data_IF_492989548333
#
_entry.id   IF_492989548333
#
_cell.length_a   1.000
_cell.length_b   1.000
_cell.length_c   1.000
_cell.angle_alpha   90.00
_cell.angle_beta   90.00
_cell.angle_gamma   90.00
#
_symmetry.space_group_name_H-M   'P 1'
#
loop_
_entity.id
_entity.type
_entity.pdbx_description
1 polymer ?
#
# COMPACT_ATOMS: atom_id res chain seq x y z
N UNK A 1 -4.67 -1.23 31.34
CA UNK A 1 -4.81 -0.24 29.92
C UNK A 1 -3.85 -0.72 28.58
N UNK A 2 -5.11 -0.97 27.77
CA UNK A 2 -4.63 -1.66 26.51
C UNK A 2 -3.47 -0.82 25.73
N UNK A 3 -3.13 0.95 25.93
CA UNK A 3 -2.50 1.34 25.39
C UNK A 3 -0.44 1.29 26.12
N UNK A 4 -1.02 0.79 27.00
CA UNK A 4 0.87 0.90 27.70
C UNK A 4 1.11 -0.66 26.86
N UNK A 5 0.67 -1.46 27.05
CA UNK A 5 1.03 -2.83 25.79
C UNK A 5 1.68 -1.91 24.84
N UNK A 6 1.01 -1.56 23.78
CA UNK A 6 1.65 -1.08 22.13
C UNK A 6 3.44 -0.41 22.66
N UNK A 7 3.13 0.69 24.11
CA UNK A 7 4.30 1.51 24.22
C UNK A 7 5.65 0.77 24.56
N UNK A 8 5.23 -0.52 24.79
CA UNK A 8 5.73 -0.94 25.33
C UNK A 8 6.84 -2.30 24.86
N UNK A 9 6.13 -2.36 23.28
CA UNK A 9 7.02 -3.27 22.13
C UNK A 9 8.41 -2.84 21.71
N UNK A 10 9.71 -3.24 21.69
CA UNK A 10 10.63 -2.90 21.46
C UNK A 10 10.52 -3.26 19.80
N UNK A 11 10.04 -2.75 18.89
CA UNK A 11 10.19 -2.88 17.60
C UNK A 11 11.87 -2.86 16.73
N UNK A 12 11.84 -4.44 16.46
CA UNK A 12 13.24 -4.25 15.96
C UNK A 12 13.87 -3.87 15.03
N UNK A 13 12.42 -3.57 13.98
CA UNK A 13 13.22 -3.38 12.53
C UNK A 13 12.35 -1.51 12.26
N UNK A 14 12.19 -1.24 13.35
CA UNK A 14 11.93 0.39 13.11
C UNK A 14 9.61 0.39 12.39
N UNK A 15 9.68 -0.45 12.84
CA UNK A 15 8.14 -1.10 12.37
C UNK A 15 7.10 0.06 12.54
N UNK A 16 7.19 0.75 13.73
CA UNK A 16 6.19 1.86 14.33
C UNK A 16 6.62 3.06 13.59
N UNK A 17 7.57 3.29 13.54
CA UNK A 17 8.36 4.59 12.72
C UNK A 17 7.53 4.47 11.30
N UNK A 18 8.05 3.21 10.57
CA UNK A 18 8.13 2.96 9.34
C UNK A 18 6.49 3.16 8.69
N UNK A 19 5.48 2.82 9.71
CA UNK A 19 3.69 2.74 9.52
C UNK A 19 3.73 3.99 9.62
N UNK A 20 4.25 4.95 10.38
CA UNK A 20 3.58 6.54 10.20
C UNK A 20 3.97 6.82 9.42
N UNK A 21 5.41 6.64 8.54
CA UNK A 21 5.83 7.06 7.26
C UNK A 21 5.55 6.29 6.31
N UNK A 22 4.89 5.44 6.41
CA UNK A 22 3.96 4.96 5.14
C UNK A 22 2.42 5.75 5.16
N UNK A 23 1.99 5.79 6.01
CA UNK A 23 0.89 6.45 6.36
C UNK A 23 1.19 7.90 5.52
N UNK A 24 1.90 8.62 6.02
CA UNK A 24 2.17 10.21 5.72
C UNK A 24 2.50 10.33 3.69
N UNK A 25 3.13 9.07 3.51
CA UNK A 25 3.43 9.18 2.24
C UNK A 25 1.80 8.71 1.27
N UNK A 26 0.82 7.27 1.98
CA UNK A 26 -0.25 7.29 1.79
C UNK A 26 -1.10 8.79 1.15
N UNK A 27 -1.31 9.47 2.52
CA UNK A 27 -1.69 10.81 2.76
C UNK A 27 -1.72 11.54 1.19
N UNK A 28 0.00 11.50 0.88
CA UNK A 28 0.40 12.61 0.33
C UNK A 28 -0.13 12.32 -1.12
N UNK A 29 -0.42 11.23 -1.78
CA UNK A 29 -1.18 10.27 -2.58
C UNK A 29 -2.63 10.79 -3.05
N UNK A 30 -3.35 11.04 -1.59
CA UNK A 30 -4.81 11.43 -1.93
C UNK A 30 -4.71 12.91 -1.99
N UNK A 31 -3.67 13.68 -1.53
CA UNK A 31 -3.85 15.17 -2.10
C UNK A 31 -2.85 15.93 -3.55
N UNK A 32 -2.49 14.43 -3.66
CA UNK A 32 -1.40 14.98 -5.40
C UNK A 32 -2.49 15.51 -6.39
N UNK A 33 -2.38 16.14 -7.45
CA UNK A 33 -2.68 16.60 -8.26
C UNK A 33 -3.85 15.85 -9.02
N UNK A 34 -3.37 14.91 -9.17
CA UNK A 34 -4.04 13.59 -10.10
C UNK A 34 -4.28 12.61 -9.36
N UNK A 35 -4.69 13.03 -8.29
CA UNK A 35 -5.41 11.80 -7.29
C UNK A 35 -6.78 11.07 -7.49
N UNK A 36 -7.62 12.08 -7.66
CA UNK A 36 -9.10 12.00 -7.79
C UNK A 36 -9.12 11.01 -9.53
N UNK A 37 -8.63 11.61 -9.99
CA UNK A 37 -8.36 10.61 -11.72
C UNK A 37 -7.90 9.18 -11.53
N UNK A 38 -6.87 9.17 -10.90
CA UNK A 38 -5.93 8.23 -10.70
C UNK A 38 -6.88 7.16 -9.94
N UNK A 39 -7.30 7.68 -8.66
CA UNK A 39 -8.07 6.22 -7.72
C UNK A 39 -10.24 6.31 -8.67
N UNK A 40 -10.28 7.34 -9.10
CA UNK A 40 -11.46 6.80 -10.03
C UNK A 40 -11.06 5.30 -10.82
N UNK A 41 -9.96 5.97 -11.95
CA UNK A 41 -9.31 4.30 -12.43
C UNK A 41 -9.53 3.15 -11.68
N UNK A 42 -8.68 3.73 -10.63
CA UNK A 42 -8.08 2.28 -9.45
C UNK A 42 -9.59 1.59 -9.58
N UNK A 43 -10.51 2.46 -9.10
CA UNK A 43 -11.95 2.21 -8.57
C UNK A 43 -12.63 0.73 -9.99
N UNK A 44 -12.95 1.75 -11.05
CA UNK A 44 -13.27 0.95 -12.22
C UNK A 44 -12.33 -0.46 -12.22
N UNK A 45 -10.95 -0.34 -12.42
CA UNK A 45 -10.26 -1.80 -12.81
C UNK A 45 -10.73 -2.62 -10.85
N UNK A 46 -11.17 -2.23 -10.16
CA UNK A 46 -11.75 -3.27 -9.07
C UNK A 46 -13.24 -3.40 -9.14
N UNK A 47 -13.75 -2.58 -9.61
CA UNK A 47 -15.20 -2.33 -9.98
C UNK A 47 -15.71 -3.70 -10.59
N UNK A 48 -14.77 -4.16 -11.62
CA UNK A 48 -14.40 -4.69 -13.56
C UNK A 48 -13.85 -6.08 -13.11
N UNK A 49 -13.67 -6.01 -11.19
CA UNK A 49 -12.75 -7.73 -11.01
C UNK A 49 -11.19 -7.86 -10.91
N UNK A 50 -10.79 -7.01 -11.57
CA UNK A 50 -9.45 -6.93 -11.90
C UNK A 50 -8.44 -6.74 -11.08
N UNK A 51 -9.42 -6.36 -9.51
CA UNK A 51 -8.99 -5.42 -8.29
C UNK A 51 -7.29 -6.46 -7.99
N UNK A 52 -7.31 -7.83 -7.76
CA UNK A 52 -6.05 -8.41 -7.40
C UNK A 52 -4.81 -8.69 -8.23
N UNK A 53 -5.29 -8.78 -9.45
CA UNK A 53 -4.03 -8.82 -10.23
C UNK A 53 -3.51 -7.47 -10.80
N UNK A 54 -4.52 -6.65 -10.27
CA UNK A 54 -3.75 -4.69 -10.80
C UNK A 54 -2.81 -4.87 -9.77
N UNK A 55 -3.38 -5.03 -8.44
CA UNK A 55 -2.70 -4.60 -6.81
C UNK A 55 -1.23 -5.34 -7.07
N UNK A 56 -1.21 -6.49 -7.27
CA UNK A 56 -0.39 -7.67 -7.25
C UNK A 56 0.86 -7.35 -8.30
N UNK A 57 0.26 -7.01 -9.56
CA UNK A 57 1.62 -6.85 -10.37
C UNK A 57 2.15 -5.46 -9.88
N UNK A 58 1.52 -3.96 -9.49
CA UNK A 58 2.15 -3.21 -9.14
C UNK A 58 3.05 -3.49 -8.12
N UNK A 59 2.57 -4.45 -7.28
CA UNK A 59 3.71 -5.09 -6.27
C UNK A 59 4.84 -5.48 -6.91
N UNK A 60 4.57 -6.38 -7.80
CA UNK A 60 5.79 -6.73 -8.71
C UNK A 60 6.57 -5.92 -9.05
N UNK A 61 5.99 -4.60 -9.94
CA UNK A 61 6.71 -3.96 -10.27
C UNK A 61 7.58 -2.89 -9.64
N UNK A 62 6.82 -2.28 -9.00
CA UNK A 62 7.69 -1.64 -7.55
C UNK A 62 9.44 -2.14 -7.38
N UNK A 63 8.78 -3.56 -6.65
CA UNK A 63 9.89 -4.19 -6.15
C UNK A 63 11.06 -4.80 -7.23
N UNK A 64 11.11 -4.89 -8.14
CA UNK A 64 11.44 -5.13 -9.31
C UNK A 64 12.59 -3.65 -9.76
N UNK A 65 11.37 -2.74 -9.79
CA UNK A 65 12.52 -1.58 -10.39
C UNK A 65 13.72 -0.69 -8.90
N UNK A 66 13.40 -1.24 -7.75
CA UNK A 66 13.80 -1.03 -6.60
C UNK A 66 15.45 -1.37 -7.01
N UNK A 67 16.63 -0.08 -7.17
CA UNK A 67 17.77 -0.49 -7.10
C UNK A 67 18.05 -0.85 -8.91
N UNK A 68 17.14 -0.67 -10.08
CA UNK A 68 17.39 -0.73 -11.04
C UNK A 68 16.80 0.62 -11.96
N UNK A 69 16.33 1.07 -11.78
CA UNK A 69 15.68 2.32 -12.52
C UNK A 69 15.17 3.36 -11.08
N UNK A 70 16.15 4.31 -11.67
CA UNK A 70 16.77 5.75 -10.42
C UNK A 70 17.08 5.12 -9.06
N UNK A 71 18.06 4.23 -9.10
CA UNK A 71 18.98 3.09 -8.36
C UNK A 71 18.00 3.39 -6.94
N UNK A 72 18.44 3.01 -5.95
CA UNK A 72 17.58 2.50 -4.68
C UNK A 72 16.77 3.51 -4.54
N UNK A 73 15.63 3.80 -4.83
CA UNK A 73 14.92 4.85 -4.61
C UNK A 73 14.00 4.36 -3.10
N UNK A 74 13.53 4.60 -2.55
CA UNK A 74 12.95 4.66 -1.40
C UNK A 74 11.67 4.36 -1.66
N UNK A 75 10.77 5.42 -2.57
CA UNK A 75 9.74 5.92 -3.05
C UNK A 75 8.80 4.43 -3.86
N UNK A 76 9.71 3.39 -4.48
CA UNK A 76 9.59 2.02 -4.79
C UNK A 76 9.16 1.41 -3.85
N UNK A 77 9.57 1.38 -2.31
CA UNK A 77 9.25 0.22 -1.67
C UNK A 77 8.10 0.60 -1.15
N UNK A 78 8.07 2.19 -1.06
CA UNK A 78 6.69 2.60 -0.49
C UNK A 78 5.83 2.66 -1.19
N UNK A 79 5.89 2.31 -2.47
CA UNK A 79 4.48 1.78 -3.32
C UNK A 79 4.00 0.27 -3.07
N UNK A 80 5.32 -0.36 -3.32
CA UNK A 80 5.02 -2.13 -2.93
C UNK A 80 4.01 -2.10 -1.91
N UNK A 81 4.29 -1.05 -0.71
CA UNK A 81 3.91 -1.41 0.58
C UNK A 81 2.28 -1.05 0.27
N UNK A 82 1.97 0.21 -0.41
CA UNK A 82 0.68 0.97 -0.73
C UNK A 82 -0.14 -0.15 -1.63
N UNK A 83 0.25 -0.69 -2.05
CA UNK A 83 -0.75 -1.57 -3.23
C UNK A 83 -0.77 -2.71 -3.18
N UNK A 84 0.67 -3.41 -1.41
CA UNK A 84 -0.01 -4.54 -0.71
C UNK A 84 -1.21 -4.08 0.07
N UNK A 85 -1.53 -2.79 0.67
CA UNK A 85 -2.38 -2.52 1.27
C UNK A 85 -3.91 -2.78 0.61
N UNK A 86 -3.50 -2.62 -0.55
CA UNK A 86 -4.46 -2.55 -2.02
C UNK A 86 -5.26 -3.32 -2.01
N UNK A 87 -3.88 -4.43 -2.20
CA UNK A 87 -4.51 -6.09 -2.00
C UNK A 87 -5.10 -6.41 -0.99
N UNK A 88 -4.76 -6.08 0.27
CA UNK A 88 -5.45 -6.50 1.69
C UNK A 88 -6.78 -5.93 1.39
N UNK A 89 -7.13 -4.68 0.96
CA UNK A 89 -8.45 -4.27 0.94
C UNK A 89 -9.60 -5.27 -0.12
N UNK A 90 -8.51 -5.37 -1.46
CA UNK A 90 -9.39 -5.64 -2.20
C UNK A 90 -9.39 -7.81 -1.59
N UNK A 91 -8.50 -8.35 -1.27
CA UNK A 91 -8.94 -10.18 -0.87
C UNK A 91 -10.22 -10.06 0.27
N UNK A 92 -10.46 -8.96 1.49
CA UNK A 92 -11.01 -8.42 2.55
C UNK A 92 -12.32 -8.35 2.14
N UNK A 93 -12.79 -7.84 0.56
CA UNK A 93 -14.25 -7.76 0.43
C UNK A 93 -13.98 -8.66 -0.45
N UNK A 94 -13.55 -9.39 -1.14
CA UNK A 94 -13.89 -10.70 -2.46
C UNK A 94 -14.18 -11.96 -1.03
N UNK A 95 -12.95 -12.24 -0.40
CA UNK A 95 -13.80 -13.59 0.48
C UNK A 95 -14.82 -13.23 1.56
N UNK A 96 -14.96 -11.94 2.07
CA UNK A 96 -15.91 -11.59 2.36
C UNK A 96 -17.46 -11.76 1.73
N UNK A 97 -17.51 -11.47 0.41
CA UNK A 97 -18.25 -11.92 -0.52
C UNK A 97 -18.65 -13.01 -0.87
N UNK A 98 -17.58 -13.98 -0.68
CA UNK A 98 -17.68 -15.13 -0.79
C UNK A 98 -18.31 -16.28 0.35
N UNK A 99 -18.32 -15.67 1.59
CA UNK A 99 -18.87 -16.30 2.60
C UNK A 99 -20.26 -16.47 2.99
#
# INVERSE_FOLDING_TARGET
MMYMEKDLIDYKFSEDRLLDDLKAYIDSTYNAHYSKTKFQATEFIFDAGHGMGFCIGNVLKYAQRYGRKDGYNRKDLQKVLHYAIMALHVHDIEKKEST
#
